data_IF_781036376181
#
_entry.id   IF_781036376181
#
_cell.length_a   1.000
_cell.length_b   1.000
_cell.length_c   1.000
_cell.angle_alpha   90.00
_cell.angle_beta   90.00
_cell.angle_gamma   90.00
#
_symmetry.space_group_name_H-M   'P 1'
#
loop_
_entity.id
_entity.type
_entity.pdbx_description
1 polymer ?
#
# COMPACT_ATOMS: atom_id res chain seq x y z
N UNK A 1 -18.34 0.51 -0.32
CA UNK A 1 -17.00 1.20 -1.10
C UNK A 1 -15.78 1.80 -0.01
N UNK A 2 -15.81 1.18 1.14
CA UNK A 2 -14.78 1.48 2.08
C UNK A 2 -13.90 0.30 2.08
N UNK A 3 -13.83 -0.69 1.51
CA UNK A 3 -13.01 -1.58 1.44
C UNK A 3 -11.97 -1.17 0.36
N UNK A 4 -12.41 -0.72 -0.69
CA UNK A 4 -11.34 0.06 -1.82
C UNK A 4 -10.75 1.29 -1.49
N UNK A 5 -11.22 1.99 -0.54
CA UNK A 5 -10.51 3.25 -0.19
C UNK A 5 -9.72 2.93 0.77
N UNK A 6 -10.08 1.84 1.82
CA UNK A 6 -9.07 1.28 2.93
C UNK A 6 -7.65 0.85 2.27
N UNK A 7 -8.00 -0.40 1.49
CA UNK A 7 -6.90 -1.00 0.26
C UNK A 7 -6.18 -0.19 -0.34
N UNK A 8 -6.79 0.99 -0.84
CA UNK A 8 -5.85 1.78 -1.66
C UNK A 8 -5.65 3.57 -0.89
N UNK A 9 -6.13 3.41 -0.21
CA UNK A 9 -5.60 4.75 0.42
C UNK A 9 -4.27 5.26 0.60
N UNK A 10 -3.32 4.95 0.84
CA UNK A 10 -2.09 5.40 0.28
C UNK A 10 -1.66 5.34 -0.95
N UNK A 11 -2.17 4.51 -2.12
CA UNK A 11 -2.29 4.66 -3.74
C UNK A 11 -2.89 6.22 -4.07
N UNK A 12 -4.25 6.81 -3.47
CA UNK A 12 -4.85 7.42 -3.66
C UNK A 12 -4.25 9.09 -2.85
N UNK A 13 -3.71 8.35 -1.76
CA UNK A 13 -3.14 9.80 -1.34
C UNK A 13 -1.84 9.79 -1.78
N UNK A 14 -0.70 9.08 -2.35
CA UNK A 14 0.56 9.76 -3.06
C UNK A 14 -0.21 9.82 -4.31
N UNK A 15 -1.00 9.55 -5.34
CA UNK A 15 -1.93 10.35 -6.25
C UNK A 15 -2.33 12.21 -5.94
N UNK A 16 -2.69 12.37 -4.90
CA UNK A 16 -3.45 13.62 -4.26
C UNK A 16 -1.79 14.40 -4.31
N UNK A 17 -1.12 13.82 -3.31
CA UNK A 17 0.18 14.77 -3.13
C UNK A 17 0.94 14.88 -4.78
N UNK A 18 0.98 13.86 -5.55
CA UNK A 18 2.10 14.16 -6.46
C UNK A 18 0.72 14.82 -7.71
N UNK A 19 -0.33 15.21 -7.51
CA UNK A 19 -1.40 15.58 -8.66
C UNK A 19 -0.90 17.22 -8.10
N UNK A 20 -1.12 17.51 -6.47
CA UNK A 20 -1.01 18.90 -6.11
C UNK A 20 0.33 19.45 -6.27
N UNK A 21 1.72 18.53 -5.95
CA UNK A 21 3.10 18.96 -6.25
C UNK A 21 3.04 19.67 -7.60
N UNK A 22 2.42 18.69 -9.14
CA UNK A 22 2.15 18.81 -9.91
C UNK A 22 1.58 20.66 -10.73
N UNK A 23 0.35 20.59 -10.30
CA UNK A 23 -0.55 21.76 -10.02
C UNK A 23 0.43 23.00 -9.54
N UNK A 24 1.23 22.88 -8.67
CA UNK A 24 1.91 23.66 -7.94
C UNK A 24 3.19 24.32 -8.72
N UNK A 25 3.82 23.44 -9.55
CA UNK A 25 4.72 23.70 -10.54
C UNK A 25 4.29 24.30 -11.55
N UNK A 26 3.11 23.51 -12.06
CA UNK A 26 2.54 24.33 -13.61
C UNK A 26 1.78 25.74 -13.45
N UNK A 27 1.42 26.15 -12.18
CA UNK A 27 0.96 27.46 -11.79
C UNK A 27 2.25 28.66 -12.15
N UNK A 28 3.54 28.16 -11.55
CA UNK A 28 4.74 28.55 -11.37
C UNK A 28 6.16 28.82 -12.64
N UNK A 29 5.53 27.97 -13.66
CA UNK A 29 6.13 27.60 -14.86
C UNK A 29 6.71 26.33 -14.90
N UNK A 30 7.08 25.42 -15.98
CA UNK A 30 7.30 24.08 -16.27
C UNK A 30 9.29 25.02 -16.26
N UNK A 31 10.27 23.96 -15.27
CA UNK A 31 11.74 24.57 -15.65
C UNK A 31 12.09 22.93 -15.56
N UNK A 32 13.35 22.75 -16.51
CA UNK A 32 13.88 21.26 -16.35
C UNK A 32 14.30 20.68 -14.75
N UNK A 33 14.87 21.83 -13.69
CA UNK A 33 14.80 21.26 -12.19
C UNK A 33 13.88 21.40 -11.71
N UNK A 34 12.61 21.61 -11.86
CA UNK A 34 11.39 21.80 -11.34
C UNK A 34 11.11 20.02 -12.05
N UNK A 35 11.26 19.92 -13.20
CA UNK A 35 10.85 18.55 -14.00
C UNK A 35 11.56 17.36 -13.13
N UNK A 36 12.64 17.57 -13.11
CA UNK A 36 13.38 16.37 -12.07
C UNK A 36 13.25 16.37 -11.09
N UNK A 37 12.42 17.18 -10.08
CA UNK A 37 12.04 17.30 -9.04
C UNK A 37 10.72 16.54 -8.87
N UNK A 38 10.04 16.03 -9.64
CA UNK A 38 8.87 15.74 -10.15
C UNK A 38 9.11 14.38 -10.20
N UNK A 39 9.94 14.15 -11.11
CA UNK A 39 10.68 12.21 -10.64
C UNK A 39 11.42 12.39 -9.77
N UNK A 40 11.85 12.68 -8.92
CA UNK A 40 12.57 12.41 -7.33
C UNK A 40 10.91 11.88 -6.55
N UNK A 41 10.16 12.99 -6.53
CA UNK A 41 9.40 12.81 -5.86
C UNK A 41 8.26 11.61 -6.60
N UNK A 42 8.35 11.29 -7.69
CA UNK A 42 7.37 9.78 -8.13
C UNK A 42 8.28 8.99 -7.69
N UNK A 43 9.45 8.85 -7.82
CA UNK A 43 10.01 7.59 -7.18
C UNK A 43 9.95 7.25 -5.76
N UNK A 44 10.31 8.79 -4.72
CA UNK A 44 9.96 8.01 -3.51
C UNK A 44 8.32 7.74 -3.05
N UNK A 45 7.98 8.50 -3.25
CA UNK A 45 6.16 7.63 -3.39
C UNK A 45 6.14 6.22 -3.77
N UNK A 46 6.97 5.86 -4.57
CA UNK A 46 6.91 4.45 -5.39
C UNK A 46 7.78 3.82 -4.07
N UNK A 47 9.11 4.03 -3.86
CA UNK A 47 9.72 3.51 -2.75
C UNK A 47 9.03 3.20 -1.79
N UNK A 48 8.39 4.21 -0.89
CA UNK A 48 7.55 4.03 0.33
C UNK A 48 6.47 3.34 0.23
N UNK A 49 5.59 3.51 -1.19
CA UNK A 49 4.84 2.28 -1.30
C UNK A 49 5.66 0.62 -1.45
N UNK A 50 6.72 0.25 -2.10
CA UNK A 50 7.15 -0.47 -2.10
C UNK A 50 7.67 -1.11 -0.01
N UNK A 51 8.07 -0.31 0.59
CA UNK A 51 8.54 -0.67 1.57
C UNK A 51 7.44 -0.89 2.73
N UNK A 52 6.20 0.13 2.35
CA UNK A 52 5.22 0.23 3.32
C UNK A 52 3.58 -0.94 3.12
N UNK A 53 4.02 -1.02 1.88
CA UNK A 53 2.90 -1.74 1.69
C UNK A 53 2.39 -2.43 2.43
N UNK A 54 1.63 -2.85 2.75
CA UNK A 54 1.09 -4.38 3.74
C UNK A 54 1.81 -5.72 2.82
N UNK A 55 2.64 -6.27 3.13
CA UNK A 55 2.56 -7.88 2.75
C UNK A 55 1.21 -8.78 3.29
N UNK A 56 0.72 -9.11 1.93
CA UNK A 56 -0.33 -9.94 2.25
C UNK A 56 -0.45 -10.70 3.12
N UNK A 57 -1.08 -11.02 4.35
CA UNK A 57 -1.08 -12.04 5.06
C UNK A 57 -1.08 -13.52 4.25
N UNK A 58 -0.60 -14.35 4.31
CA UNK A 58 -1.40 -15.70 3.61
C UNK A 58 -2.38 -15.91 4.14
N UNK A 59 -3.56 -15.79 2.99
CA UNK A 59 -4.51 -16.75 3.28
C UNK A 59 -4.24 -18.35 3.64
N UNK A 60 -4.46 -18.63 4.81
CA UNK A 60 -3.86 -20.55 5.45
C UNK A 60 -5.76 -20.37 5.02
N UNK A 61 -5.32 -21.45 4.01
CA UNK A 61 -6.55 -22.24 3.44
C UNK A 61 -7.42 -23.03 4.68
N UNK A 62 -8.88 -22.28 4.63
CA UNK A 62 -9.51 -22.83 5.62
C UNK A 62 -9.72 -24.49 5.68
N UNK A 63 -9.58 -25.40 4.82
CA UNK A 63 -9.15 -26.60 4.85
C UNK A 63 -7.82 -26.96 5.84
N UNK A 64 -6.63 -26.08 5.02
CA UNK A 64 -5.40 -26.21 5.77
C UNK A 64 -5.41 -26.19 7.69
N UNK A 65 -6.12 -25.47 7.75
CA UNK A 65 -6.16 -25.06 9.05
C UNK A 65 -7.19 -26.43 9.67
N UNK A 66 -8.31 -26.58 9.12
CA UNK A 66 -9.63 -27.66 9.60
C UNK A 66 -8.71 -29.00 9.78
N UNK A 67 -7.50 -29.65 8.97
CA UNK A 67 -6.44 -31.01 9.00
C UNK A 67 -5.92 -30.24 10.21
N UNK A 68 -5.46 -30.01 10.75
CA UNK A 68 -4.71 -29.36 11.71
C UNK A 68 -5.47 -29.25 13.24
N UNK A 69 -6.80 -28.88 13.36
CA UNK A 69 -7.58 -28.87 14.39
C UNK A 69 -7.98 -30.41 14.48
N UNK A 70 -7.95 -31.27 15.66
CA UNK A 70 -8.36 -32.43 15.97
C UNK A 70 -6.98 -33.38 15.46
N UNK A 71 -5.80 -32.66 15.31
CA UNK A 71 -4.90 -34.10 15.15
C UNK A 71 -3.96 -34.43 16.08
N UNK A 72 -4.62 -34.65 17.39
CA UNK A 72 -4.22 -34.23 19.22
C UNK A 72 -3.26 -33.52 19.60
N UNK A 73 -2.81 -32.47 18.78
CA UNK A 73 -2.09 -31.55 19.27
C UNK A 73 -2.46 -30.36 19.44
N UNK A 74 -2.47 -29.78 20.22
CA UNK A 74 -2.84 -28.09 20.28
C UNK A 74 -2.09 -26.90 19.27
N UNK A 75 -3.11 -26.74 19.08
CA UNK A 75 -2.94 -25.86 17.83
C UNK A 75 -3.01 -24.12 18.16
N UNK A 76 -2.50 -23.20 17.63
CA UNK A 76 -2.65 -22.00 18.46
C UNK A 76 -2.95 -21.26 16.94
N UNK A 77 -4.27 -20.74 17.28
CA UNK A 77 -4.64 -19.77 15.72
C UNK A 77 -4.92 -18.16 16.07
N UNK A 78 -3.91 -17.77 15.16
CA UNK A 78 -4.19 -15.82 15.59
C UNK A 78 -4.87 -15.48 14.04
N UNK A 79 -5.77 -14.67 14.64
CA UNK A 79 -6.53 -13.79 13.86
C UNK A 79 -5.88 -12.59 13.63
N UNK A 80 -5.43 -12.45 12.51
CA UNK A 80 -4.52 -10.89 12.06
C UNK A 80 -5.59 -10.64 10.96
N UNK A 81 -6.15 -8.99 11.35
CA UNK A 81 -6.49 -8.82 10.29
C UNK A 81 -4.99 -7.58 9.29
N UNK A 82 -4.65 -7.99 8.21
CA UNK A 82 -3.62 -6.85 7.66
C UNK A 82 -4.55 -5.51 6.85
N UNK A 83 -5.89 -5.16 7.99
CA UNK A 83 -6.74 -3.77 7.57
C UNK A 83 -7.03 -3.24 9.12
#
# INVERSE_FOLDING_TARGET
MDRILNQFSFILGGVVIFGFAVALIARRGFTLGRGILLGVLALLLVAAWVVLHPAGTKNTNAEQVRNQIGSGKPVLLEFLSPY
#
